data_IF_221651786358
#
_entry.id   IF_221651786358
#
_cell.length_a   1.000
_cell.length_b   1.000
_cell.length_c   1.000
_cell.angle_alpha   90.00
_cell.angle_beta   90.00
_cell.angle_gamma   90.00
#
_symmetry.space_group_name_H-M   'P 1'
#
loop_
_entity.id
_entity.type
_entity.pdbx_description
1 polymer ?
#
# COMPACT_ATOMS: atom_id res chain seq x y z
N UNK A 1 -44.98 -17.12 -9.68
CA UNK A 1 -44.25 -15.85 -8.26
C UNK A 1 -43.06 -15.45 -8.62
N UNK A 2 -43.15 -13.89 -8.14
CA UNK A 2 -41.66 -13.95 -7.90
C UNK A 2 -40.26 -14.50 -7.02
N UNK A 3 -39.14 -14.83 -7.42
CA UNK A 3 -38.38 -15.67 -6.48
C UNK A 3 -37.46 -14.40 -5.70
N UNK A 4 -37.77 -15.04 -4.18
CA UNK A 4 -37.41 -13.54 -3.12
C UNK A 4 -35.76 -13.80 -3.60
N UNK A 5 -35.53 -12.19 -3.52
CA UNK A 5 -34.20 -12.20 -3.35
C UNK A 5 -33.20 -12.64 -2.44
N UNK A 6 -31.93 -13.30 -2.67
CA UNK A 6 -30.77 -13.97 -2.08
C UNK A 6 -30.28 -13.12 -1.24
N UNK A 7 -30.47 -13.18 0.40
CA UNK A 7 -29.88 -12.73 1.77
C UNK A 7 -28.15 -13.25 1.89
N UNK A 8 -27.28 -12.83 1.58
CA UNK A 8 -26.13 -13.70 1.77
C UNK A 8 -25.13 -12.98 3.09
N UNK A 9 -25.57 -13.70 4.25
CA UNK A 9 -24.88 -13.47 5.35
C UNK A 9 -23.17 -13.88 5.66
N UNK A 10 -22.44 -13.05 6.08
CA UNK A 10 -20.71 -13.39 6.34
C UNK A 10 -20.48 -13.75 7.95
N UNK A 11 -20.02 -14.73 7.86
CA UNK A 11 -19.84 -15.82 8.89
C UNK A 11 -18.28 -14.38 9.74
N UNK A 12 -17.98 -14.91 10.84
CA UNK A 12 -17.16 -13.95 11.52
C UNK A 12 -16.16 -14.11 11.01
N UNK A 13 -15.22 -15.71 10.16
CA UNK A 13 -14.35 -16.13 9.49
C UNK A 13 -14.39 -15.06 8.03
N UNK A 14 -15.35 -15.22 7.72
CA UNK A 14 -15.64 -14.31 6.28
C UNK A 14 -15.49 -13.00 6.76
N UNK A 15 -16.00 -12.41 7.52
CA UNK A 15 -15.55 -11.32 7.66
C UNK A 15 -14.53 -10.70 7.85
N UNK A 16 -13.75 -11.45 8.29
CA UNK A 16 -12.22 -11.25 8.71
C UNK A 16 -11.09 -11.10 7.59
N UNK A 17 -11.58 -11.96 7.12
CA UNK A 17 -10.87 -12.33 5.32
C UNK A 17 -11.52 -11.41 4.73
N UNK A 18 -12.63 -10.86 4.81
CA UNK A 18 -12.83 -9.41 4.22
C UNK A 18 -12.40 -8.57 4.13
N UNK A 19 -12.26 -7.93 5.11
CA UNK A 19 -11.81 -6.93 5.53
C UNK A 19 -10.00 -6.97 5.19
N UNK A 20 -9.25 -8.21 5.50
CA UNK A 20 -7.90 -8.49 4.82
C UNK A 20 -8.03 -8.15 3.35
N UNK A 21 -8.95 -8.51 2.55
CA UNK A 21 -8.88 -8.55 1.08
C UNK A 21 -8.97 -6.76 0.80
N UNK A 22 -9.99 -5.91 1.62
CA UNK A 22 -10.09 -4.56 1.54
C UNK A 22 -8.87 -3.72 1.83
N UNK A 23 -8.34 -4.28 2.79
CA UNK A 23 -6.83 -3.78 3.72
C UNK A 23 -5.74 -3.63 2.16
N UNK A 24 -5.79 -4.96 1.96
CA UNK A 24 -4.95 -4.55 1.08
C UNK A 24 -4.94 -4.14 -0.82
N UNK A 25 -6.78 -4.19 -1.12
CA UNK A 25 -6.75 -3.29 -1.70
C UNK A 25 -6.84 -1.97 -1.95
N UNK A 26 -6.97 -1.44 -0.75
CA UNK A 26 -6.83 0.20 -0.24
C UNK A 26 -5.26 0.15 -0.55
N UNK A 27 -4.35 -0.53 0.31
CA UNK A 27 -3.00 -0.48 0.36
C UNK A 27 -2.45 -0.22 -1.01
N UNK A 28 -2.74 -1.34 -2.03
CA UNK A 28 -2.59 -1.13 -3.54
C UNK A 28 -2.70 0.49 -3.95
N UNK A 29 -4.03 0.74 -3.75
CA UNK A 29 -4.68 2.31 -4.10
C UNK A 29 -3.74 3.11 -3.64
N UNK A 30 -3.40 3.09 -2.81
CA UNK A 30 -3.09 3.72 -2.19
C UNK A 30 -1.36 4.37 -2.81
N UNK A 31 -1.00 3.27 -2.58
CA UNK A 31 0.45 3.32 -3.15
C UNK A 31 0.71 3.63 -4.85
N UNK A 32 -0.38 3.65 -5.55
CA UNK A 32 -0.56 4.08 -6.61
C UNK A 32 -0.43 5.90 -6.50
N UNK A 33 -1.82 6.20 -6.14
CA UNK A 33 -1.97 7.26 -5.73
C UNK A 33 -0.45 8.52 -5.20
N UNK A 34 0.40 7.87 -4.15
CA UNK A 34 1.61 8.15 -3.68
C UNK A 34 2.40 7.97 -4.88
N UNK A 35 2.73 7.63 -5.95
CA UNK A 35 2.93 7.53 -7.29
C UNK A 35 2.66 8.46 -8.21
N UNK A 36 1.28 8.41 -8.34
CA UNK A 36 0.68 9.74 -8.91
C UNK A 36 0.71 11.10 -8.38
N UNK A 37 1.25 10.86 -7.66
CA UNK A 37 1.18 12.34 -6.74
C UNK A 37 2.61 13.09 -6.74
N UNK A 38 3.52 12.19 -6.42
CA UNK A 38 4.66 12.27 -6.59
C UNK A 38 5.32 12.94 -8.00
N UNK A 39 4.57 11.99 -9.30
CA UNK A 39 4.67 12.38 -10.70
C UNK A 39 4.46 14.00 -11.31
N UNK A 40 3.07 14.09 -10.19
CA UNK A 40 2.57 15.57 -10.98
C UNK A 40 3.05 16.73 -9.99
N UNK A 41 3.71 16.13 -8.76
CA UNK A 41 4.94 17.23 -7.80
C UNK A 41 5.91 18.10 -8.86
N UNK A 42 6.68 16.53 -9.10
CA UNK A 42 7.96 16.48 -10.08
C UNK A 42 7.66 17.71 -10.99
N UNK A 43 6.45 17.40 -12.12
CA UNK A 43 6.32 17.96 -13.19
C UNK A 43 6.11 19.10 -13.08
N UNK A 44 5.33 19.97 -11.87
CA UNK A 44 5.00 20.81 -11.21
C UNK A 44 6.20 21.86 -10.86
N UNK A 45 6.99 20.92 -10.31
CA UNK A 45 8.67 22.13 -9.59
C UNK A 45 9.43 21.79 -10.98
N UNK A 46 9.72 21.56 -11.38
CA UNK A 46 10.54 21.00 -12.81
C UNK A 46 9.78 22.37 -13.80
N UNK A 47 8.32 22.43 -14.19
CA UNK A 47 7.92 23.69 -14.50
C UNK A 47 8.62 25.17 -14.07
N UNK A 48 8.09 25.17 -12.64
CA UNK A 48 8.82 26.16 -11.77
C UNK A 48 10.39 26.39 -11.83
N UNK A 49 11.10 25.66 -11.73
CA UNK A 49 12.20 25.57 -12.48
C UNK A 49 12.66 26.32 -13.70
N UNK A 50 11.86 25.56 -14.76
CA UNK A 50 12.10 26.45 -16.22
C UNK A 50 11.68 27.52 -16.57
N UNK A 51 10.57 27.84 -15.43
CA UNK A 51 9.59 29.61 -15.72
C UNK A 51 11.16 30.45 -14.95
N UNK A 52 11.59 30.02 -14.07
CA UNK A 52 12.81 31.14 -14.05
C UNK A 52 14.04 31.66 -15.16
N UNK A 53 13.88 30.47 -15.83
CA UNK A 53 14.97 31.03 -16.96
C UNK A 53 14.33 31.06 -18.22
N UNK A 54 13.41 31.03 -18.92
CA UNK A 54 12.53 30.48 -20.16
C UNK A 54 11.43 31.80 -19.70
N UNK A 55 10.80 32.36 -18.76
CA UNK A 55 9.57 32.77 -18.51
C UNK A 55 8.50 32.07 -18.25
N UNK A 56 7.19 32.74 -18.26
CA UNK A 56 5.65 31.64 -18.34
C UNK A 56 5.21 31.32 -19.57
N UNK A 57 6.10 30.08 -20.02
CA UNK A 57 6.08 29.55 -21.72
C UNK A 57 4.20 29.00 -21.28
N UNK A 58 2.97 28.90 -22.36
CA UNK A 58 1.97 28.23 -22.45
C UNK A 58 1.87 26.70 -21.63
N UNK A 59 3.10 25.77 -21.20
CA UNK A 59 3.06 24.31 -21.49
C UNK A 59 3.39 24.61 -19.90
N UNK A 60 3.94 26.25 -18.85
CA UNK A 60 4.39 25.66 -18.06
C UNK A 60 2.85 26.53 -17.37
N UNK A 61 2.09 27.03 -18.04
CA UNK A 61 0.89 27.29 -17.62
C UNK A 61 -0.04 25.83 -17.08
N UNK A 62 0.15 25.62 -18.04
CA UNK A 62 -1.00 24.22 -18.36
C UNK A 62 -0.19 23.30 -17.01
N UNK A 63 1.11 23.24 -16.96
CA UNK A 63 1.63 22.44 -15.67
C UNK A 63 1.02 22.94 -14.33
N UNK A 64 0.83 24.08 -14.28
CA UNK A 64 0.68 24.41 -12.95
C UNK A 64 -0.57 24.52 -12.87
N UNK A 65 -1.77 24.28 -13.66
CA UNK A 65 -3.18 23.94 -13.75
C UNK A 65 -3.44 22.73 -12.89
N UNK A 66 -2.27 21.88 -12.83
CA UNK A 66 -2.61 20.39 -12.63
C UNK A 66 -2.21 20.62 -11.05
N UNK A 67 -2.30 21.37 -10.51
CA UNK A 67 -2.62 21.63 -9.17
C UNK A 67 -3.86 21.23 -8.39
N UNK A 68 -4.48 21.09 -9.33
CA UNK A 68 -6.09 21.06 -8.56
C UNK A 68 -5.94 19.44 -8.73
N UNK A 69 -5.28 18.43 -9.71
CA UNK A 69 -5.05 16.91 -9.70
C UNK A 69 -4.30 16.64 -8.19
N UNK A 70 -3.22 17.62 -7.81
CA UNK A 70 -2.91 17.58 -6.98
C UNK A 70 -3.35 17.38 -5.12
N UNK A 71 -4.73 18.49 -5.51
CA UNK A 71 -5.37 18.29 -4.26
C UNK A 71 -6.07 17.39 -4.34
N UNK A 72 -6.77 16.69 -5.27
CA UNK A 72 -7.95 15.33 -5.58
C UNK A 72 -7.39 14.12 -5.31
N UNK A 73 -5.98 14.12 -4.93
CA UNK A 73 -4.90 12.76 -4.98
C UNK A 73 -4.83 12.81 -3.77
N UNK A 74 -4.22 14.23 -3.22
CA UNK A 74 -4.44 14.52 -1.62
C UNK A 74 -5.17 14.08 -0.85
N UNK A 75 -6.41 14.63 -0.97
CA UNK A 75 -7.79 14.14 -0.46
C UNK A 75 -7.95 12.64 -0.25
N UNK A 76 -8.13 11.78 -1.54
CA UNK A 76 -8.24 10.53 -1.71
C UNK A 76 -6.86 9.96 -0.76
N UNK A 77 -5.59 10.67 -0.97
CA UNK A 77 -4.82 9.50 0.04
C UNK A 77 -5.17 9.58 1.56
N UNK A 78 -5.84 11.11 1.82
CA UNK A 78 -6.23 11.33 3.33
C UNK A 78 -7.27 10.37 3.39
N UNK A 79 -8.31 10.03 2.77
CA UNK A 79 -9.22 8.91 3.01
C UNK A 79 -8.92 7.97 2.89
N UNK A 80 -8.14 7.53 2.19
CA UNK A 80 -7.62 5.36 2.27
C UNK A 80 -7.15 5.80 3.26
N UNK A 81 -6.00 7.00 4.33
CA UNK A 81 -5.08 6.24 5.27
C UNK A 81 -6.41 5.96 6.22
N UNK A 82 -7.36 6.99 6.44
CA UNK A 82 -8.36 6.64 7.53
C UNK A 82 -9.35 5.62 7.21
N UNK A 83 -9.29 4.71 5.61
CA UNK A 83 -9.91 3.57 6.16
C UNK A 83 -9.03 2.74 6.62
N UNK A 84 -7.46 2.40 6.05
CA UNK A 84 -6.81 1.41 6.31
C UNK A 84 -6.16 1.49 7.70
N UNK A 85 -5.98 2.93 8.62
CA UNK A 85 -6.37 2.77 9.83
C UNK A 85 -7.46 2.48 10.58
N UNK A 86 -8.75 2.13 10.50
CA UNK A 86 -9.56 1.61 10.99
C UNK A 86 -9.94 0.32 10.74
N UNK A 87 -9.49 -0.06 9.12
CA UNK A 87 -9.34 -1.86 9.05
C UNK A 87 -8.53 -2.61 10.03
N UNK A 88 -7.13 -1.82 10.12
CA UNK A 88 -6.32 -2.24 11.11
C UNK A 88 -6.70 -2.29 12.45
N UNK A 89 -7.38 -1.21 13.18
CA UNK A 89 -7.92 -1.36 14.24
C UNK A 89 -9.31 -2.66 14.73
N UNK A 90 -9.96 -2.77 13.73
CA UNK A 90 -11.15 -3.59 13.85
C UNK A 90 -10.82 -5.30 13.51
N UNK A 91 -9.26 -5.58 12.40
CA UNK A 91 -8.63 -6.77 12.21
C UNK A 91 -7.81 -7.04 12.99
N UNK A 92 -7.76 -7.51 14.29
CA UNK A 92 -6.88 -8.31 14.93
C UNK A 92 -5.39 -9.01 14.34
N UNK A 93 -4.50 -8.31 14.83
CA UNK A 93 -3.27 -8.65 14.30
C UNK A 93 -3.12 -10.23 15.10
N UNK A 94 -3.18 -11.40 13.88
CA UNK A 94 -3.25 -13.03 13.79
C UNK A 94 -2.03 -13.03 14.55
N UNK A 95 -1.63 -13.50 15.94
CA UNK A 95 0.02 -13.21 16.44
C UNK A 95 0.50 -14.60 15.28
N UNK A 96 1.53 -14.39 14.64
CA UNK A 96 2.36 -15.75 13.73
C UNK A 96 2.22 -16.06 14.49
N UNK A 97 1.49 -17.64 14.37
CA UNK A 97 1.30 -18.64 14.92
C UNK A 97 3.01 -19.37 14.37
N UNK A 98 3.75 -19.17 15.25
CA UNK A 98 5.08 -19.68 15.13
C UNK A 98 5.06 -21.51 15.54
N UNK A 99 4.69 -22.10 14.46
CA UNK A 99 4.48 -23.40 14.53
C UNK A 99 6.20 -24.21 14.96
N UNK A 100 6.45 -24.57 15.82
CA UNK A 100 7.79 -25.10 16.36
C UNK A 100 7.88 -25.99 15.49
N UNK A 101 8.75 -26.02 14.38
CA UNK A 101 9.04 -26.89 13.52
C UNK A 101 9.40 -28.68 13.92
N UNK A 102 8.34 -29.55 13.27
CA UNK A 102 8.21 -30.85 14.64
C UNK A 102 9.66 -31.23 14.39
N UNK A 103 10.32 -31.65 15.83
CA UNK A 103 11.91 -32.03 15.93
C UNK A 103 11.58 -33.32 15.61
N UNK A 104 11.75 -33.35 14.01
CA UNK A 104 12.28 -35.27 13.30
C UNK A 104 13.42 -35.65 13.72
N UNK A 105 13.68 -36.25 14.53
CA UNK A 105 14.95 -37.01 15.72
C UNK A 105 15.46 -37.65 14.08
N UNK A 106 16.67 -37.68 14.15
CA UNK A 106 18.04 -38.56 13.95
C UNK A 106 17.93 -38.45 12.53
N UNK A 107 19.04 -37.61 12.09
CA UNK A 107 20.45 -38.22 11.23
C UNK A 107 21.68 -37.65 12.08
N UNK A 108 22.51 -38.35 11.52
CA UNK A 108 23.73 -38.37 12.60
C UNK A 108 24.77 -36.87 11.59
N UNK A 109 25.63 -36.44 11.97
CA UNK A 109 26.69 -36.16 11.61
C UNK A 109 27.43 -35.08 10.55
N UNK A 110 26.88 -33.90 10.44
CA UNK A 110 27.94 -33.06 9.33
C UNK A 110 28.41 -31.63 10.10
N UNK A 111 29.55 -31.63 9.85
CA UNK A 111 30.84 -30.34 10.43
C UNK A 111 30.34 -29.09 10.76
N UNK A 112 30.93 -28.23 11.60
CA UNK A 112 30.66 -26.34 11.59
C UNK A 112 31.72 -25.79 10.98
N UNK A 113 31.01 -25.28 9.73
CA UNK A 113 32.19 -24.19 9.00
C UNK A 113 32.98 -23.90 9.49
N UNK A 114 34.15 -23.68 9.15
CA UNK A 114 35.53 -23.46 9.74
C UNK A 114 35.55 -21.89 9.69
N UNK A 115 36.17 -21.42 10.80
CA UNK A 115 36.53 -19.70 10.84
C UNK A 115 37.36 -19.50 9.84
N UNK A 116 37.56 -18.45 9.49
CA UNK A 116 38.53 -17.51 8.57
C UNK A 116 39.51 -16.57 9.56
N UNK A 117 40.41 -17.47 9.68
CA UNK A 117 41.42 -15.75 10.24
C UNK A 117 42.10 -15.92 9.27
N UNK A 118 41.86 -14.12 9.02
CA UNK A 118 42.77 -13.21 8.72
C UNK A 118 44.45 -12.97 9.03
N UNK A 119 45.21 -13.57 8.69
CA UNK A 119 47.06 -12.93 8.86
C UNK A 119 46.81 -11.48 8.69
#
# INVERSE_FOLDING_TARGET
MPLQPLVVQLSEGQKKEAMKRFRHKYSEELIKIESDLNDVLTAIAEAEFLAQYLGEQPEIKELKKRQAEVETLQQRRLYLGKIIDRLDQYTPQEKAVAVPVPSGGAAAGAPKPGGIKRY
#
